data_IF_345453283925
#
_entry.id   IF_345453283925
#
_cell.length_a   1.000
_cell.length_b   1.000
_cell.length_c   1.000
_cell.angle_alpha   90.00
_cell.angle_beta   90.00
_cell.angle_gamma   90.00
#
_symmetry.space_group_name_H-M   'P 1'
#
loop_
_entity.id
_entity.type
_entity.pdbx_description
1 polymer ?
#
# COMPACT_ATOMS: atom_id res chain seq x y z
N UNK A 1 40.61 -23.83 43.12
CA UNK A 1 40.41 -22.97 41.80
C UNK A 1 39.93 -23.48 40.47
N UNK A 2 39.21 -24.75 40.86
CA UNK A 2 38.67 -25.42 40.18
C UNK A 2 36.48 -25.26 39.87
N UNK A 3 36.19 -24.28 40.94
CA UNK A 3 34.98 -24.23 40.87
C UNK A 3 34.12 -23.13 40.41
N UNK A 4 35.58 -22.24 40.07
CA UNK A 4 35.07 -21.10 39.93
C UNK A 4 34.92 -20.81 38.35
N UNK A 5 35.48 -21.89 37.65
CA UNK A 5 35.48 -21.73 35.95
C UNK A 5 34.26 -22.38 35.63
N UNK A 6 33.46 -23.09 36.37
CA UNK A 6 32.10 -24.35 36.09
C UNK A 6 30.83 -22.87 35.97
N UNK A 7 31.16 -21.78 36.89
CA UNK A 7 30.14 -21.01 36.99
C UNK A 7 30.01 -19.81 35.87
N UNK A 8 31.13 -19.62 35.14
CA UNK A 8 31.31 -18.25 34.23
C UNK A 8 30.99 -19.35 32.76
N UNK A 9 31.09 -20.39 32.71
CA UNK A 9 30.47 -21.12 31.27
C UNK A 9 28.91 -21.14 31.50
N UNK A 10 28.36 -21.02 32.53
CA UNK A 10 26.79 -20.61 32.05
C UNK A 10 26.12 -19.72 31.66
N UNK A 11 26.79 -18.82 32.16
CA UNK A 11 26.62 -17.17 32.10
C UNK A 11 26.31 -16.55 30.59
N UNK A 12 26.70 -17.81 29.74
CA UNK A 12 27.49 -17.12 28.47
C UNK A 12 26.14 -17.62 27.15
N UNK A 13 25.37 -18.57 27.54
CA UNK A 13 24.46 -19.19 26.95
C UNK A 13 23.29 -18.15 26.96
N UNK A 14 22.92 -17.36 27.85
CA UNK A 14 21.49 -16.49 27.48
C UNK A 14 21.73 -15.46 26.73
N UNK A 15 22.89 -14.87 25.80
CA UNK A 15 22.98 -13.86 24.91
C UNK A 15 22.70 -13.81 23.73
N UNK A 16 22.11 -15.06 23.60
CA UNK A 16 21.67 -15.41 21.62
C UNK A 16 20.30 -15.19 21.35
N UNK A 17 19.43 -14.95 21.74
CA UNK A 17 17.85 -14.23 21.28
C UNK A 17 17.56 -12.95 20.76
N UNK A 18 17.97 -12.14 20.01
CA UNK A 18 17.35 -10.68 20.19
C UNK A 18 17.78 -11.48 18.46
N UNK A 19 16.78 -12.00 17.46
CA UNK A 19 16.50 -11.72 16.11
C UNK A 19 14.92 -11.28 16.28
N UNK A 20 15.48 -9.43 16.07
CA UNK A 20 14.23 -9.47 15.98
C UNK A 20 14.76 -8.67 13.88
N UNK A 21 13.75 -9.87 13.48
CA UNK A 21 13.98 -9.58 12.27
C UNK A 21 12.79 -8.74 11.35
N UNK A 22 12.82 -7.96 11.19
CA UNK A 22 11.43 -7.01 10.61
C UNK A 22 12.14 -7.00 9.35
N UNK A 23 11.52 -8.43 9.22
CA UNK A 23 11.46 -8.97 7.44
C UNK A 23 10.47 -7.99 7.14
N UNK A 24 10.42 -7.00 5.95
CA UNK A 24 9.24 -6.39 5.35
C UNK A 24 10.03 -7.06 3.80
N UNK A 25 9.55 -8.62 4.31
CA UNK A 25 9.58 -8.93 2.60
C UNK A 25 7.72 -9.24 2.45
N UNK A 26 7.76 -7.74 1.60
CA UNK A 26 6.64 -7.46 0.55
C UNK A 26 6.30 -9.26 0.00
N UNK A 27 7.01 -10.18 0.13
CA UNK A 27 6.39 -11.46 -0.41
C UNK A 27 4.45 -11.38 -0.55
N UNK A 28 4.61 -11.26 -2.01
CA UNK A 28 2.64 -11.40 -2.17
C UNK A 28 2.08 -13.14 -1.59
N UNK A 29 1.75 -13.09 -0.46
CA UNK A 29 1.20 -14.06 0.16
C UNK A 29 -0.21 -14.41 -0.19
N UNK A 30 -0.75 -15.37 -0.58
CA UNK A 30 -1.93 -15.13 -0.88
C UNK A 30 -3.06 -14.41 0.37
N UNK A 31 -2.97 -13.45 0.60
CA UNK A 31 -3.29 -12.59 1.48
C UNK A 31 -4.45 -12.14 0.78
N UNK A 32 -5.69 -12.37 1.26
CA UNK A 32 -7.13 -12.39 0.67
C UNK A 32 -7.69 -10.86 1.14
N UNK A 33 -7.39 -9.93 -0.91
CA UNK A 33 -7.63 -8.83 -0.15
C UNK A 33 -8.87 -8.31 0.18
N UNK A 34 -9.17 -7.83 1.38
CA UNK A 34 -10.62 -7.27 1.95
C UNK A 34 -10.90 -5.78 1.51
N UNK A 35 -12.56 -5.68 1.59
CA UNK A 35 -12.87 -3.92 1.62
C UNK A 35 -11.77 -3.13 2.34
N UNK A 36 -11.82 -3.52 3.87
CA UNK A 36 -11.26 -2.62 4.61
C UNK A 36 -9.76 -2.54 4.51
N UNK A 37 -9.15 -3.47 3.66
CA UNK A 37 -7.71 -3.19 3.32
C UNK A 37 -7.55 -2.22 1.88
N UNK A 38 -8.23 -2.12 1.19
CA UNK A 38 -9.11 -1.13 0.16
C UNK A 38 -9.13 0.20 1.03
N UNK A 39 -9.92 0.01 1.01
CA UNK A 39 -10.02 1.01 2.31
C UNK A 39 -8.97 2.34 2.92
N UNK A 40 -8.42 1.74 3.45
CA UNK A 40 -7.43 1.63 4.54
C UNK A 40 -5.79 2.27 3.44
N UNK A 41 -5.40 1.24 2.33
CA UNK A 41 -4.76 1.89 1.37
C UNK A 41 -5.25 3.23 0.70
N UNK A 42 -6.81 3.67 0.04
CA UNK A 42 -7.15 4.70 -0.45
C UNK A 42 -7.23 5.62 0.75
N UNK A 43 -7.16 5.83 1.60
CA UNK A 43 -6.74 6.73 2.93
C UNK A 43 -5.72 7.19 3.19
N UNK A 44 -4.81 6.15 2.93
CA UNK A 44 -3.36 6.41 3.18
C UNK A 44 -2.59 7.43 1.80
N UNK A 45 -3.59 7.15 0.13
CA UNK A 45 -3.13 7.96 -0.74
C UNK A 45 -3.48 9.39 -0.38
N UNK A 46 -5.06 9.39 -0.31
CA UNK A 46 -5.97 10.75 -0.03
C UNK A 46 -5.32 11.86 0.62
N UNK A 47 -4.55 11.03 2.21
CA UNK A 47 -3.43 11.55 3.61
C UNK A 47 -2.51 12.05 2.69
N UNK A 48 -1.89 11.24 1.90
CA UNK A 48 -0.73 11.78 1.30
C UNK A 48 -0.55 13.14 0.34
N UNK A 49 -2.10 12.89 -0.59
CA UNK A 49 -2.30 13.50 -1.77
C UNK A 49 -2.06 15.29 -0.59
N UNK A 50 -3.08 15.16 0.25
CA UNK A 50 -3.44 16.35 1.16
C UNK A 50 -2.36 16.53 1.99
N UNK A 51 -1.70 16.47 2.09
CA UNK A 51 -0.11 16.91 2.49
C UNK A 51 0.88 18.01 1.73
N UNK A 52 -0.04 18.73 0.69
CA UNK A 52 0.27 19.44 -0.44
C UNK A 52 -1.29 20.30 -0.88
N UNK A 53 -0.80 21.63 -1.01
CA UNK A 53 -1.58 22.23 -1.21
C UNK A 53 -1.84 22.73 -2.64
N UNK A 54 -2.76 22.15 -2.97
CA UNK A 54 -3.29 23.49 -4.24
C UNK A 54 -3.68 24.58 -4.82
N UNK A 55 -2.74 25.55 -4.44
CA UNK A 55 -3.24 26.96 -4.61
C UNK A 55 -2.82 27.12 -5.74
N UNK A 56 -2.18 26.64 -7.01
CA UNK A 56 -1.94 26.78 -8.41
C UNK A 56 -2.51 25.57 -9.10
N UNK A 57 -2.05 25.12 -10.24
CA UNK A 57 -2.33 23.79 -10.88
C UNK A 57 -2.79 22.57 -10.19
N UNK A 58 -4.11 21.88 -10.46
CA UNK A 58 -4.27 20.55 -9.93
C UNK A 58 -4.11 19.91 -11.22
N UNK A 59 -3.54 18.86 -11.17
CA UNK A 59 -3.61 17.34 -12.35
C UNK A 59 -4.66 15.89 -11.66
N UNK A 60 -4.72 15.69 -12.40
CA UNK A 60 -5.87 14.22 -11.85
C UNK A 60 -5.09 12.83 -12.59
N UNK A 61 -5.42 11.92 -11.88
CA UNK A 61 -4.55 10.22 -12.23
C UNK A 61 -5.91 9.65 -11.49
N UNK A 62 -5.67 8.32 -12.63
CA UNK A 62 -6.86 7.48 -12.75
C UNK A 62 -6.55 6.39 -11.56
N UNK A 63 -7.70 6.14 -11.00
CA UNK A 63 -7.60 5.35 -9.40
C UNK A 63 -8.85 4.19 -9.58
N UNK A 64 -8.71 3.27 -8.92
CA UNK A 64 -9.57 2.63 -9.00
C UNK A 64 -9.15 1.54 -9.80
N UNK A 65 -9.89 0.10 -10.20
CA UNK A 65 -10.09 -1.02 -11.63
C UNK A 65 -11.49 -1.19 -11.24
N UNK A 66 -12.13 -0.81 -12.22
CA UNK A 66 -13.15 -1.64 -12.74
C UNK A 66 -13.10 -2.85 -13.36
N UNK A 67 -14.28 -4.28 -13.04
CA UNK A 67 -13.98 -5.49 -13.63
C UNK A 67 -14.37 -5.26 -15.35
N UNK A 68 -14.76 -4.71 -16.35
CA UNK A 68 -14.90 -4.09 -17.17
C UNK A 68 -13.81 -3.28 -18.00
N UNK A 69 -12.59 -3.02 -16.98
CA UNK A 69 -11.15 -2.21 -17.50
C UNK A 69 -12.04 -0.94 -17.20
N UNK A 70 -10.74 -0.19 -17.00
CA UNK A 70 -10.97 1.56 -16.81
C UNK A 70 -10.98 1.69 -15.42
N UNK A 71 -10.68 3.34 -15.18
CA UNK A 71 -10.83 3.54 -13.57
C UNK A 71 -11.78 3.85 -12.81
N UNK A 72 -12.08 3.37 -11.97
CA UNK A 72 -13.38 3.64 -10.97
C UNK A 72 -13.75 5.53 -10.74
N UNK A 73 -12.27 5.89 -10.29
CA UNK A 73 -12.69 7.58 -10.43
C UNK A 73 -11.27 8.25 -11.11
N UNK A 74 -11.20 9.71 -10.73
CA UNK A 74 -10.09 10.06 -10.62
C UNK A 74 -9.69 11.09 -9.83
N UNK A 75 -8.43 11.08 -9.04
CA UNK A 75 -8.17 11.63 -7.97
C UNK A 75 -7.31 13.15 -8.66
N UNK A 76 -7.49 13.94 -7.83
CA UNK A 76 -7.09 15.73 -8.35
C UNK A 76 -5.73 15.67 -7.09
N UNK A 77 -4.48 15.96 -7.72
CA UNK A 77 -3.59 16.09 -6.66
C UNK A 77 -2.43 17.67 -7.46
N UNK A 78 -2.03 18.24 -6.38
CA UNK A 78 -1.57 19.20 -6.61
C UNK A 78 0.08 18.73 -7.38
N UNK A 79 0.12 20.17 -8.33
CA UNK A 79 1.37 20.06 -9.09
C UNK A 79 3.04 19.66 -8.11
N UNK A 80 3.30 20.20 -7.17
CA UNK A 80 3.97 20.13 -5.78
C UNK A 80 4.20 18.41 -5.58
N UNK A 81 3.20 17.75 -5.51
CA UNK A 81 3.05 16.34 -4.85
C UNK A 81 4.12 15.59 -6.31
N UNK A 82 4.89 14.39 -5.23
CA UNK A 82 5.97 13.48 -5.60
C UNK A 82 5.13 12.56 -6.73
N UNK A 83 5.41 12.66 -8.08
CA UNK A 83 4.75 12.38 -8.92
C UNK A 83 5.05 11.17 -9.09
N UNK A 84 6.14 9.94 -9.18
CA UNK A 84 6.80 9.38 -9.30
C UNK A 84 5.98 8.15 -7.72
N UNK A 85 5.79 8.60 -6.53
CA UNK A 85 5.75 8.41 -5.30
C UNK A 85 4.38 8.05 -5.28
N UNK A 86 3.24 9.10 -5.97
CA UNK A 86 1.59 8.99 -6.01
C UNK A 86 1.70 7.91 -6.80
N UNK A 87 2.23 7.84 -8.19
CA UNK A 87 2.34 6.77 -9.46
C UNK A 87 2.21 5.84 -9.01
N UNK A 88 3.48 5.11 -8.16
CA UNK A 88 3.73 3.93 -7.34
C UNK A 88 2.58 3.23 -6.47
N UNK A 89 2.02 4.63 -5.11
CA UNK A 89 0.89 4.06 -4.75
C UNK A 89 -0.20 4.14 -5.22
N UNK A 90 -0.84 4.48 -6.41
CA UNK A 90 -1.66 4.38 -7.27
C UNK A 90 -1.48 2.84 -8.11
N UNK A 91 -0.32 2.55 -8.32
CA UNK A 91 -0.48 0.97 -9.02
C UNK A 91 -0.72 0.57 -8.40
N UNK A 92 -0.23 0.54 -6.92
CA UNK A 92 -0.05 -1.03 -6.20
C UNK A 92 -1.95 -0.97 -5.52
N UNK A 93 -2.50 0.28 -5.04
CA UNK A 93 -3.80 0.19 -5.05
C UNK A 93 -4.70 -0.29 -6.54
N UNK A 94 -4.55 -0.04 -7.71
CA UNK A 94 -4.99 -0.29 -8.31
C UNK A 94 -5.13 -2.12 -9.04
N UNK A 95 -3.99 -2.54 -8.75
CA UNK A 95 -3.66 -3.90 -8.82
C UNK A 95 -4.35 -4.68 -7.56
N UNK A 96 -4.39 -4.25 -6.56
CA UNK A 96 -4.93 -4.45 -5.63
C UNK A 96 -6.87 -5.06 -5.92
N UNK A 97 -7.12 -3.66 -6.24
CA UNK A 97 -8.41 -3.28 -6.37
C UNK A 97 -8.76 -3.93 -7.74
N UNK A 98 -7.87 -4.35 -8.54
CA UNK A 98 -8.54 -5.53 -9.27
C UNK A 98 -8.53 -6.98 -9.02
N UNK A 99 -7.55 -7.36 -8.62
CA UNK A 99 -7.29 -9.01 -7.73
C UNK A 99 -8.81 -8.82 -6.54
N UNK A 100 -8.99 -7.61 -5.87
CA UNK A 100 -10.56 -7.78 -5.00
C UNK A 100 -11.50 -8.27 -6.16
N UNK A 101 -11.68 -7.37 -7.18
CA UNK A 101 -12.82 -7.36 -8.45
C UNK A 101 -12.70 -8.94 -8.76
N UNK A 102 -11.44 -9.92 -8.77
CA UNK A 102 -11.44 -11.34 -9.49
C UNK A 102 -11.97 -12.34 -8.15
N UNK A 103 -11.20 -12.13 -6.79
CA UNK A 103 -11.94 -12.82 -5.78
C UNK A 103 -13.69 -12.49 -5.66
N UNK A 104 -14.08 -11.32 -5.44
CA UNK A 104 -15.76 -11.53 -5.17
C UNK A 104 -16.32 -11.85 -6.31
N UNK A 105 -15.82 -12.01 -7.64
CA UNK A 105 -16.61 -11.99 -8.93
C UNK A 105 -17.36 -10.60 -8.94
N UNK A 106 -16.59 -9.88 -8.97
CA UNK A 106 -17.46 -8.25 -8.99
C UNK A 106 -17.62 -7.62 -10.36
N UNK A 107 -19.21 -7.43 -10.65
CA UNK A 107 -19.80 -6.85 -11.96
C UNK A 107 -19.93 -5.25 -11.57
N UNK A 108 -19.84 -5.07 -12.75
CA UNK A 108 -19.77 -3.46 -13.44
C UNK A 108 -20.55 -3.68 -14.40
N UNK A 109 -20.69 -2.22 -14.33
CA UNK A 109 -22.43 -1.51 -15.62
C UNK A 109 -21.25 -1.13 -17.07
N UNK A 110 -19.97 -1.26 -16.71
CA UNK A 110 -19.16 -0.95 -17.95
C UNK A 110 -19.21 0.91 -18.24
N UNK A 111 -20.24 1.83 -17.26
CA UNK A 111 -19.64 3.25 -18.13
C UNK A 111 -18.68 3.77 -17.72
N UNK A 112 -18.30 4.64 -18.50
CA UNK A 112 -16.60 5.12 -19.07
C UNK A 112 -16.71 6.30 -18.05
N UNK A 113 -15.99 6.28 -16.98
CA UNK A 113 -15.17 7.71 -16.57
C UNK A 113 -14.85 8.07 -17.32
N UNK A 114 -14.84 9.60 -17.59
CA UNK A 114 -14.40 10.79 -17.81
C UNK A 114 -13.71 11.64 -16.96
N UNK A 115 -12.38 12.26 -17.23
CA UNK A 115 -11.36 12.80 -16.99
C UNK A 115 -12.29 14.11 -16.18
N UNK A 116 -11.73 14.66 -15.14
CA UNK A 116 -12.03 16.04 -14.84
C UNK A 116 -12.05 16.81 -16.45
N UNK A 117 -12.68 17.78 -16.08
CA UNK A 117 -12.12 18.51 -17.29
C UNK A 117 -11.09 20.04 -16.91
N UNK A 118 -9.98 20.21 -17.50
CA UNK A 118 -9.00 20.91 -16.83
C UNK A 118 -9.54 21.99 -17.29
#
# INVERSE_FOLDING_TARGET
MKTLFKTFILLIAFLSFNCSGSDDNSALSDDVITQPILDAKKVEIINYINTFDCSGSCNYIAFGSKPCGGPKEYLLFPSSVNLTQLQQMVTEYNEMDHQYNIQTNAISDCAVELPPNS
#
